data_IF_147725480769
#
_entry.id   IF_147725480769
#
_cell.length_a   1.000
_cell.length_b   1.000
_cell.length_c   1.000
_cell.angle_alpha   90.00
_cell.angle_beta   90.00
_cell.angle_gamma   90.00
#
_symmetry.space_group_name_H-M   'P 1'
#
loop_
_entity.id
_entity.type
_entity.pdbx_description
1 polymer ?
#
# COMPACT_ATOMS: atom_id res chain seq x y z
N UNK A 1 47.92 -5.76 -15.07
CA UNK A 1 47.85 -4.53 -16.37
C UNK A 1 45.91 -4.49 -15.78
N UNK A 2 45.62 -3.23 -15.62
CA UNK A 2 44.37 -3.01 -15.30
C UNK A 2 44.89 -1.03 -15.33
N UNK A 3 43.94 -0.71 -16.92
CA UNK A 3 43.95 0.45 -16.67
C UNK A 3 43.59 1.56 -15.57
N UNK A 4 43.35 2.71 -15.54
CA UNK A 4 42.75 3.54 -14.67
C UNK A 4 41.28 4.19 -15.56
N UNK A 5 40.24 3.99 -14.69
CA UNK A 5 38.99 4.16 -15.68
C UNK A 5 38.99 6.08 -16.40
N UNK A 6 38.97 6.75 -17.40
CA UNK A 6 38.96 7.69 -18.00
C UNK A 6 37.90 8.65 -17.20
N UNK A 7 38.20 10.00 -16.98
CA UNK A 7 37.07 10.91 -16.46
C UNK A 7 36.37 11.01 -17.69
N UNK A 8 34.82 10.76 -17.74
CA UNK A 8 33.74 11.11 -18.39
C UNK A 8 33.51 12.57 -19.17
N UNK A 9 33.85 12.70 -20.15
CA UNK A 9 33.51 13.54 -20.86
C UNK A 9 32.85 14.86 -20.42
N UNK A 10 32.93 15.96 -20.03
CA UNK A 10 31.86 17.40 -19.48
C UNK A 10 31.12 17.46 -20.68
N UNK A 11 29.80 17.50 -20.16
CA UNK A 11 28.45 17.78 -20.97
C UNK A 11 28.67 19.00 -21.28
N UNK A 12 28.30 19.24 -22.61
CA UNK A 12 28.18 20.77 -22.65
C UNK A 12 27.62 21.77 -22.18
N UNK A 13 28.02 22.79 -21.73
CA UNK A 13 27.72 22.99 -20.91
C UNK A 13 26.22 23.83 -21.08
N UNK A 14 25.31 23.19 -20.44
CA UNK A 14 23.89 24.01 -20.78
C UNK A 14 24.19 25.64 -20.37
N UNK A 15 23.48 26.46 -21.21
CA UNK A 15 23.56 27.60 -20.80
C UNK A 15 22.32 27.77 -20.01
N UNK A 16 22.43 28.47 -18.44
CA UNK A 16 21.83 27.99 -17.87
C UNK A 16 20.71 29.64 -17.25
N UNK A 17 21.72 30.48 -17.88
CA UNK A 17 20.91 31.67 -18.06
C UNK A 17 20.28 32.15 -19.34
N UNK A 18 20.21 31.12 -20.59
CA UNK A 18 19.65 31.38 -21.75
C UNK A 18 18.16 30.68 -21.32
N UNK A 19 17.81 29.61 -20.77
CA UNK A 19 16.68 29.15 -20.71
C UNK A 19 15.47 29.70 -19.40
N UNK A 20 16.22 30.06 -18.65
CA UNK A 20 15.40 30.85 -17.30
C UNK A 20 15.10 31.91 -17.85
N UNK A 21 15.05 32.61 -18.68
CA UNK A 21 14.35 33.92 -19.73
C UNK A 21 13.14 33.86 -20.49
N UNK A 22 12.69 32.79 -20.96
CA UNK A 22 11.58 32.67 -21.98
C UNK A 22 10.53 31.35 -21.97
N UNK A 23 10.28 30.62 -20.17
CA UNK A 23 9.42 29.76 -20.04
C UNK A 23 8.59 30.52 -19.51
N UNK A 24 7.23 29.87 -20.38
CA UNK A 24 6.01 30.24 -19.72
C UNK A 24 6.20 29.26 -18.31
N UNK A 25 6.63 30.39 -17.16
CA UNK A 25 7.72 29.04 -16.23
C UNK A 25 7.10 28.45 -15.76
N UNK A 26 6.04 28.38 -14.94
CA UNK A 26 5.59 27.70 -13.79
C UNK A 26 5.56 26.24 -14.11
N UNK A 27 5.07 25.52 -14.76
CA UNK A 27 4.55 23.92 -14.95
C UNK A 27 6.19 23.56 -15.04
N UNK A 28 6.93 23.88 -15.77
CA UNK A 28 8.74 23.75 -15.95
C UNK A 28 9.63 24.22 -14.69
N UNK A 29 9.09 25.01 -14.36
CA UNK A 29 9.62 25.06 -12.57
C UNK A 29 9.44 24.26 -11.78
N UNK A 30 8.19 23.79 -11.81
CA UNK A 30 7.01 22.79 -10.94
C UNK A 30 7.86 21.39 -11.19
N UNK A 31 8.17 20.85 -12.34
CA UNK A 31 8.64 19.74 -13.04
C UNK A 31 10.57 19.75 -12.16
N UNK A 32 10.79 20.54 -12.54
CA UNK A 32 12.43 20.56 -12.17
C UNK A 32 12.25 21.13 -10.68
N UNK A 33 11.54 21.50 -9.94
CA UNK A 33 11.45 21.25 -8.51
C UNK A 33 11.40 19.72 -8.04
N UNK A 34 10.05 18.97 -9.03
CA UNK A 34 10.30 17.86 -8.45
C UNK A 34 10.88 16.68 -8.69
N UNK A 35 11.63 17.06 -10.22
CA UNK A 35 12.82 16.33 -10.12
C UNK A 35 14.14 16.45 -9.28
N UNK A 36 14.40 17.47 -8.81
CA UNK A 36 15.69 17.73 -7.40
C UNK A 36 15.12 17.32 -6.34
N UNK A 37 13.51 17.40 -6.29
CA UNK A 37 13.47 16.98 -4.34
C UNK A 37 13.08 15.17 -4.64
N UNK A 38 13.14 14.69 -5.87
CA UNK A 38 13.07 13.08 -6.24
C UNK A 38 14.21 12.40 -5.53
N UNK A 39 15.59 13.11 -6.39
CA UNK A 39 16.64 12.89 -6.26
C UNK A 39 17.24 13.39 -4.78
N UNK A 40 16.66 13.99 -4.42
CA UNK A 40 17.53 14.12 -2.74
C UNK A 40 16.28 13.41 -1.96
N UNK A 41 15.47 12.51 -2.17
CA UNK A 41 14.38 12.00 -1.06
C UNK A 41 14.91 11.35 0.14
N UNK A 42 16.05 10.46 0.13
CA UNK A 42 16.71 10.03 0.65
C UNK A 42 17.45 11.02 1.88
N UNK A 43 17.59 12.17 1.92
CA UNK A 43 17.51 13.32 2.33
C UNK A 43 16.62 13.75 3.62
N UNK A 44 15.14 13.92 3.47
CA UNK A 44 14.25 13.70 3.99
C UNK A 44 13.04 12.63 4.34
N UNK A 45 13.68 11.51 4.01
CA UNK A 45 12.39 10.87 4.11
C UNK A 45 13.50 9.13 4.65
N UNK A 46 12.52 8.68 5.85
CA UNK A 46 13.00 7.17 6.05
C UNK A 46 11.70 6.68 5.83
N UNK A 47 12.15 5.27 5.49
CA UNK A 47 11.42 4.00 5.01
C UNK A 47 11.42 3.10 5.93
N UNK A 48 10.32 2.42 6.00
CA UNK A 48 10.61 1.14 7.19
C UNK A 48 9.52 -0.13 6.03
N UNK A 49 9.81 -1.56 6.51
CA UNK A 49 8.84 -2.20 6.04
C UNK A 49 7.30 -2.18 6.81
N UNK A 50 6.25 -2.83 5.75
CA UNK A 50 4.99 -2.97 6.93
C UNK A 50 4.76 -3.98 6.51
N UNK A 51 3.75 -4.89 7.36
CA UNK A 51 3.04 -6.25 6.93
C UNK A 51 1.92 -5.71 6.99
N UNK A 52 1.88 -5.92 5.28
CA UNK A 52 0.11 -6.22 4.54
C UNK A 52 -0.27 -7.35 4.59
N UNK A 53 -1.56 -7.84 5.53
CA UNK A 53 -2.52 -9.05 4.99
C UNK A 53 -3.19 -8.42 3.61
N UNK A 54 -3.85 -9.22 2.39
CA UNK A 54 -4.74 -8.86 1.34
C UNK A 54 -5.44 -10.80 1.66
N UNK A 55 -6.18 -10.60 1.66
CA UNK A 55 -7.26 -11.38 1.74
C UNK A 55 -8.92 -11.41 0.46
N UNK A 56 -9.18 -12.56 0.04
CA UNK A 56 -9.92 -12.01 -1.11
C UNK A 56 -10.97 -13.36 -0.31
N UNK A 57 -12.61 -13.16 -0.65
CA UNK A 57 -13.79 -14.40 -0.68
C UNK A 57 -14.54 -14.12 -1.79
N UNK A 58 -14.76 -14.89 -2.55
CA UNK A 58 -16.23 -14.97 -3.25
C UNK A 58 -17.36 -15.18 -2.33
N UNK A 59 -18.34 -14.47 -2.03
CA UNK A 59 -19.18 -14.86 -1.07
C UNK A 59 -20.57 -15.36 -1.53
N UNK A 60 -20.76 -15.30 -3.31
CA UNK A 60 -21.96 -15.47 -3.99
C UNK A 60 -23.37 -15.30 -3.61
N UNK A 61 -23.52 -13.76 -3.34
CA UNK A 61 -24.66 -13.13 -2.38
C UNK A 61 -24.77 -13.46 -1.03
N UNK A 62 -24.30 -13.91 -0.11
CA UNK A 62 -24.53 -14.31 1.15
C UNK A 62 -24.16 -13.30 2.40
N UNK A 63 -25.05 -13.63 3.48
CA UNK A 63 -24.66 -12.62 4.52
C UNK A 63 -23.53 -13.77 4.92
N UNK A 64 -22.67 -13.25 6.21
CA UNK A 64 -21.95 -13.86 6.86
C UNK A 64 -22.52 -14.45 7.81
N UNK A 65 -22.96 -15.66 7.48
CA UNK A 65 -23.34 -16.95 8.61
C UNK A 65 -22.45 -17.76 9.12
N UNK A 66 -21.11 -17.69 8.99
CA UNK A 66 -19.81 -18.50 9.81
C UNK A 66 -19.07 -17.73 10.53
N UNK A 67 -18.49 -18.05 11.41
CA UNK A 67 -17.47 -16.97 12.05
C UNK A 67 -16.42 -16.91 11.09
N UNK A 68 -15.43 -15.51 11.09
CA UNK A 68 -14.73 -15.30 10.23
C UNK A 68 -13.04 -15.68 10.67
N UNK A 69 -12.91 -15.86 12.18
CA UNK A 69 -11.87 -16.18 12.82
C UNK A 69 -10.86 -17.21 12.55
N UNK A 70 -11.44 -18.48 11.81
CA UNK A 70 -10.36 -19.28 11.05
C UNK A 70 -9.76 -18.79 9.79
N UNK A 71 -10.23 -17.80 8.96
CA UNK A 71 -9.32 -16.98 8.24
C UNK A 71 -8.68 -15.84 8.71
N UNK A 72 -8.91 -15.22 9.26
CA UNK A 72 -8.69 -13.70 9.77
C UNK A 72 -7.37 -13.83 11.31
N UNK A 73 -7.96 -14.85 12.12
CA UNK A 73 -7.03 -15.39 13.22
C UNK A 73 -5.44 -16.13 12.59
N UNK A 74 -6.10 -17.21 11.72
CA UNK A 74 -4.74 -17.69 11.26
C UNK A 74 -3.57 -16.56 10.87
N UNK A 75 -4.08 -15.55 10.21
CA UNK A 75 -3.02 -14.26 9.88
C UNK A 75 -2.21 -13.98 10.92
N UNK A 76 -3.20 -13.46 11.59
CA UNK A 76 -2.75 -12.94 12.84
C UNK A 76 -2.01 -13.60 13.71
N UNK A 77 -1.99 -14.94 14.02
CA UNK A 77 -1.04 -15.73 14.62
C UNK A 77 0.11 -16.52 13.71
N UNK A 78 0.00 -16.72 12.33
CA UNK A 78 1.19 -17.33 11.39
C UNK A 78 2.24 -16.16 11.47
N UNK A 79 2.97 -15.55 12.65
CA UNK A 79 4.02 -14.78 12.58
C UNK A 79 4.64 -15.88 12.74
N UNK A 80 6.58 -15.79 11.37
CA UNK A 80 6.98 -17.06 11.84
C UNK A 80 7.92 -17.25 13.23
N UNK A 81 8.16 -18.10 13.99
CA UNK A 81 8.76 -17.83 14.79
C UNK A 81 10.08 -17.49 14.68
N UNK A 82 10.51 -16.44 15.76
CA UNK A 82 11.49 -15.40 16.06
C UNK A 82 13.03 -15.81 15.64
N UNK A 83 13.28 -17.01 15.40
CA UNK A 83 14.39 -17.86 14.39
C UNK A 83 14.12 -18.22 12.79
N UNK A 84 13.24 -18.28 12.37
CA UNK A 84 12.91 -18.52 10.75
C UNK A 84 12.65 -17.41 10.34
N UNK A 85 12.56 -15.83 10.91
CA UNK A 85 12.08 -15.15 10.29
C UNK A 85 12.86 -14.96 9.03
N UNK A 86 12.82 -14.90 7.61
CA UNK A 86 14.05 -14.32 6.92
C UNK A 86 13.73 -12.39 6.98
N UNK A 87 12.63 -12.35 7.76
CA UNK A 87 11.98 -10.64 7.54
C UNK A 87 13.14 -10.54 8.71
N UNK A 88 13.73 -8.69 8.37
CA UNK A 88 14.55 -8.02 9.20
C UNK A 88 14.18 -7.99 10.56
N UNK A 89 15.04 -7.79 11.66
CA UNK A 89 15.20 -7.54 12.59
C UNK A 89 14.06 -6.31 13.23
N UNK A 90 12.90 -6.53 14.08
CA UNK A 90 11.89 -5.20 14.31
C UNK A 90 10.47 -5.37 13.39
N UNK A 91 10.78 -6.28 12.18
CA UNK A 91 9.20 -6.53 11.50
C UNK A 91 7.96 -7.12 12.52
N UNK A 92 6.74 -5.88 12.18
CA UNK A 92 5.86 -6.28 13.73
C UNK A 92 5.32 -7.75 12.85
N UNK A 93 4.81 -8.61 14.01
CA UNK A 93 4.53 -9.81 14.25
C UNK A 93 3.28 -9.91 13.77
N UNK A 94 2.40 -8.70 14.07
CA UNK A 94 0.75 -8.65 13.17
C UNK A 94 0.99 -7.53 12.18
N UNK A 95 -0.26 -7.83 10.78
CA UNK A 95 -0.34 -7.01 10.04
C UNK A 95 -0.85 -5.29 10.29
N UNK A 96 -0.10 -4.57 9.66
CA UNK A 96 -0.48 -3.03 10.01
C UNK A 96 -1.35 -2.91 9.08
N UNK A 97 -1.63 -3.40 7.97
CA UNK A 97 -2.38 -2.70 7.04
C UNK A 97 -3.16 -4.14 6.42
N UNK A 98 -4.63 -4.17 6.56
CA UNK A 98 -5.55 -5.66 6.49
C UNK A 98 -6.51 -4.90 5.06
N UNK A 99 -6.31 -5.89 3.78
CA UNK A 99 -6.67 -5.35 2.50
C UNK A 99 -7.59 -6.75 2.19
N UNK A 100 -9.18 -6.58 2.16
CA UNK A 100 -10.14 -7.48 2.48
C UNK A 100 -10.89 -7.15 0.70
N UNK A 101 -10.79 -8.16 -0.15
CA UNK A 101 -11.51 -8.06 -1.15
C UNK A 101 -12.35 -8.98 -1.10
N UNK A 102 -14.08 -8.59 -1.76
CA UNK A 102 -15.23 -9.46 -2.08
C UNK A 102 -15.53 -9.35 -2.92
N UNK A 103 -16.06 -10.33 -3.53
CA UNK A 103 -16.86 -10.58 -4.79
C UNK A 103 -18.31 -11.53 -4.70
N UNK A 104 -18.98 -11.06 -5.67
CA UNK A 104 -20.34 -11.60 -5.47
C UNK A 104 -21.39 -11.19 -4.75
N UNK A 105 -20.73 -9.68 -3.95
CA UNK A 105 -21.76 -9.80 -2.55
C UNK A 105 -23.09 -9.24 -2.75
N UNK A 106 -23.60 -9.07 -3.27
CA UNK A 106 -25.13 -8.86 -4.07
C UNK A 106 -24.95 -9.13 -5.74
N UNK A 107 -25.96 -10.28 -5.74
CA UNK A 107 -26.54 -11.01 -6.77
C UNK A 107 -28.17 -10.17 -7.63
N UNK A 108 -28.55 -9.61 -6.55
CA UNK A 108 -29.91 -9.26 -6.97
C UNK A 108 -29.59 -8.22 -8.44
N UNK A 109 -30.55 -8.51 -9.20
CA UNK A 109 -30.43 -7.23 -10.07
C UNK A 109 -30.38 -5.91 -10.06
N UNK A 110 -31.27 -5.53 -8.74
CA UNK A 110 -31.04 -4.23 -8.41
C UNK A 110 -29.84 -3.84 -7.95
N UNK A 111 -29.13 -4.68 -7.02
CA UNK A 111 -28.53 -3.96 -6.61
C UNK A 111 -27.05 -3.28 -8.26
N UNK A 112 -27.79 -3.77 -9.19
CA UNK A 112 -26.91 -2.64 -9.84
C UNK A 112 -27.18 -1.40 -10.60
N UNK A 113 -28.49 -0.94 -10.12
CA UNK A 113 -29.59 0.06 -10.41
C UNK A 113 -29.53 0.72 -9.31
N UNK A 114 -29.60 -0.01 -8.17
CA UNK A 114 -29.65 1.19 -6.75
C UNK A 114 -28.26 0.64 -5.81
N UNK A 115 -28.11 1.37 -5.41
CA UNK A 115 -27.09 0.69 -3.89
C UNK A 115 -27.79 0.50 -3.14
N UNK A 116 -27.50 -0.90 -2.24
CA UNK A 116 -28.33 -0.96 -1.08
C UNK A 116 -26.87 -1.89 -0.54
N UNK A 117 -26.31 -0.67 0.83
CA UNK A 117 -25.20 -0.86 1.42
C UNK A 117 -25.01 -2.06 2.81
N UNK A 118 -26.32 -2.78 2.66
CA UNK A 118 -26.74 -3.45 3.80
C UNK A 118 -26.02 -4.84 3.89
N UNK A 119 -25.72 -5.09 2.93
CA UNK A 119 -24.45 -6.61 3.48
C UNK A 119 -23.65 -6.12 2.90
N UNK A 120 -23.05 -5.36 2.46
CA UNK A 120 -21.53 -4.33 2.96
C UNK A 120 -21.45 -4.24 4.12
N UNK A 121 -22.02 -3.59 5.22
CA UNK A 121 -22.35 -3.42 6.67
C UNK A 121 -22.59 -4.56 7.12
N UNK A 122 -22.93 -6.13 6.41
CA UNK A 122 -22.86 -6.98 7.28
C UNK A 122 -21.67 -7.61 7.62
N UNK A 123 -21.19 -7.50 6.24
CA UNK A 123 -19.68 -7.80 6.06
C UNK A 123 -18.61 -7.79 6.86
N UNK A 124 -18.63 -5.94 6.82
CA UNK A 124 -17.45 -5.14 7.58
C UNK A 124 -17.65 -5.47 9.06
N UNK A 125 -19.06 -5.65 9.76
CA UNK A 125 -19.74 -5.90 10.95
C UNK A 125 -18.89 -7.15 11.70
N UNK A 126 -18.94 -8.37 10.99
CA UNK A 126 -18.67 -9.43 11.30
C UNK A 126 -16.84 -9.49 10.88
N UNK A 127 -16.61 -8.91 10.05
CA UNK A 127 -14.64 -8.49 9.87
C UNK A 127 -14.37 -8.08 11.39
N UNK A 128 -15.08 -7.13 11.87
CA UNK A 128 -14.82 -6.50 13.42
C UNK A 128 -15.39 -7.38 13.94
N UNK A 129 -15.93 -8.15 14.11
CA UNK A 129 -16.77 -9.16 15.03
C UNK A 129 -15.21 -10.28 15.66
N UNK A 130 -15.09 -10.88 13.89
CA UNK A 130 -13.79 -11.46 14.05
C UNK A 130 -12.16 -10.97 14.26
N UNK A 131 -12.02 -9.63 13.91
CA UNK A 131 -10.73 -9.27 14.79
C UNK A 131 -10.78 -8.82 16.01
N UNK A 132 -12.23 -9.52 16.92
CA UNK A 132 -12.34 -8.89 18.52
C UNK A 132 -11.31 -7.95 19.02
N UNK A 133 -11.08 -7.74 20.31
CA UNK A 133 -10.13 -7.23 20.63
C UNK A 133 -9.14 -5.92 19.62
N UNK A 134 -9.07 -7.07 18.59
CA UNK A 134 -7.61 -5.94 17.91
C UNK A 134 -8.54 -5.15 17.06
N UNK A 135 -9.98 -5.18 16.35
CA UNK A 135 -10.63 -4.19 15.82
C UNK A 135 -9.86 -2.86 16.31
N UNK A 136 -9.84 -2.48 17.37
CA UNK A 136 -9.39 -1.20 17.74
C UNK A 136 -8.37 -0.59 17.78
N UNK A 137 -7.28 -1.74 16.81
CA UNK A 137 -6.07 -1.31 16.60
C UNK A 137 -6.31 -0.76 14.85
N UNK A 138 -7.54 -1.00 14.13
CA UNK A 138 -7.43 -1.04 12.57
C UNK A 138 -9.05 0.14 12.51
N UNK A 139 -8.43 0.84 11.39
CA UNK A 139 -9.54 1.74 10.93
C UNK A 139 -9.74 1.78 9.48
N UNK A 140 -11.55 1.20 9.15
CA UNK A 140 -12.15 1.44 7.84
C UNK A 140 -11.74 2.65 7.64
#
# INVERSE_FOLDING_TARGET
MDAPAEPRADAPGLDYDTFAHNLTSKPVKDAWIQGEMKDREAQFTDYHDIRVFTGTWNVNGRLPTQPLDPWLQAVLEDAPPAGESTAPPGTPTEPELLILGFQELDLRAEAYLVYDGSKEMAWCKAIEEALGVKAALYRK
#
